data_IF_997611662667
#
_entry.id   IF_997611662667
#
_cell.length_a   1.000
_cell.length_b   1.000
_cell.length_c   1.000
_cell.angle_alpha   90.00
_cell.angle_beta   90.00
_cell.angle_gamma   90.00
#
_symmetry.space_group_name_H-M   'P 1'
#
loop_
_entity.id
_entity.type
_entity.pdbx_description
1 polymer ?
#
# COMPACT_ATOMS: atom_id res chain seq x y z
N UNK A 1 -8.92 11.03 -5.84
CA UNK A 1 -9.53 10.03 -4.86
C UNK A 1 -9.81 10.81 -3.81
N UNK A 2 -9.19 11.55 -3.42
CA UNK A 2 -9.83 12.77 -1.92
C UNK A 2 -11.51 13.30 -2.63
N UNK A 3 -11.70 14.24 -4.05
CA UNK A 3 -12.66 14.96 -4.47
C UNK A 3 -13.93 13.52 -4.36
N UNK A 4 -13.69 12.19 -4.62
CA UNK A 4 -14.55 11.17 -4.58
C UNK A 4 -15.43 10.62 -3.58
N UNK A 5 -13.91 10.32 -2.65
CA UNK A 5 -14.83 10.52 -1.39
C UNK A 5 -15.30 11.17 -0.43
N UNK A 6 -15.34 12.33 -0.37
CA UNK A 6 -15.60 14.07 -0.30
C UNK A 6 -17.42 13.66 -0.86
N UNK A 7 -17.54 13.04 -1.90
CA UNK A 7 -18.78 13.14 -2.69
C UNK A 7 -19.68 11.52 -2.21
N UNK A 8 -18.86 10.82 -1.90
CA UNK A 8 -19.58 9.73 -1.88
C UNK A 8 -19.98 10.05 -0.05
N UNK A 9 -18.79 10.43 1.05
CA UNK A 9 -19.47 11.20 2.25
C UNK A 9 -20.39 11.81 2.50
N UNK A 10 -20.78 12.76 1.65
CA UNK A 10 -21.66 13.57 1.43
C UNK A 10 -23.03 13.02 1.01
N UNK A 11 -22.99 12.05 0.02
CA UNK A 11 -24.14 11.66 -0.41
C UNK A 11 -24.53 10.29 0.99
N UNK A 12 -23.60 9.87 1.79
CA UNK A 12 -24.23 9.03 2.94
C UNK A 12 -24.70 9.95 3.69
N UNK A 13 -24.32 11.24 4.10
CA UNK A 13 -24.78 11.80 4.79
C UNK A 13 -26.08 12.25 4.76
N UNK A 14 -26.41 12.59 3.43
CA UNK A 14 -28.04 13.16 2.82
C UNK A 14 -28.97 12.01 2.28
N UNK A 15 -28.25 10.86 3.22
CA UNK A 15 -29.04 9.66 2.34
C UNK A 15 -29.55 9.18 3.88
N UNK A 16 -28.91 9.55 5.16
CA UNK A 16 -28.97 9.13 6.54
C UNK A 16 -30.07 10.52 6.89
N UNK A 17 -30.08 11.82 6.86
CA UNK A 17 -31.22 12.73 6.55
C UNK A 17 -32.30 12.38 6.10
N UNK A 18 -32.18 11.51 4.82
CA UNK A 18 -33.38 11.63 4.53
C UNK A 18 -33.82 10.16 5.15
N UNK A 19 -33.65 9.64 6.54
CA UNK A 19 -34.27 8.55 7.48
C UNK A 19 -33.62 7.28 6.80
N UNK A 20 -32.76 7.37 5.84
CA UNK A 20 -32.40 5.49 5.17
C UNK A 20 -30.93 5.04 6.05
N UNK A 21 -31.41 4.20 6.79
CA UNK A 21 -29.78 3.46 7.51
C UNK A 21 -29.23 3.19 7.09
N UNK A 22 -27.35 3.80 6.99
CA UNK A 22 -26.80 3.37 5.85
C UNK A 22 -25.61 3.31 6.90
N UNK A 23 -25.05 1.99 6.88
CA UNK A 23 -23.97 1.77 8.00
C UNK A 23 -22.72 2.39 7.77
N UNK A 24 -21.63 2.33 8.52
CA UNK A 24 -20.18 2.82 8.32
C UNK A 24 -19.29 1.65 7.43
N UNK A 25 -19.92 0.43 7.59
CA UNK A 25 -19.39 -0.85 7.24
C UNK A 25 -20.12 -1.11 5.22
N UNK A 26 -21.12 -0.37 5.15
CA UNK A 26 -21.84 -0.21 3.49
C UNK A 26 -20.96 0.72 3.12
N UNK A 27 -20.45 1.83 3.55
CA UNK A 27 -19.72 2.93 3.26
C UNK A 27 -18.72 2.54 3.01
N UNK A 28 -17.94 1.66 4.03
CA UNK A 28 -16.64 1.47 3.28
C UNK A 28 -16.67 0.14 2.26
N UNK A 29 -17.96 -0.29 1.88
CA UNK A 29 -18.28 -1.03 1.11
C UNK A 29 -17.41 -0.80 -0.23
N UNK A 30 -18.56 0.33 -0.37
CA UNK A 30 -19.02 1.04 -1.48
C UNK A 30 -17.99 1.94 -2.29
N UNK A 31 -16.87 2.40 -1.04
CA UNK A 31 -15.53 3.20 -1.27
C UNK A 31 -14.58 2.09 -1.87
N UNK A 32 -14.72 0.99 -0.91
CA UNK A 32 -13.70 -0.45 -2.02
C UNK A 32 -14.20 -1.01 -2.74
N UNK A 33 -15.45 -1.04 -3.22
CA UNK A 33 -16.05 -1.39 -4.78
C UNK A 33 -15.98 -0.69 -5.88
N UNK A 34 -15.89 0.90 -5.41
CA UNK A 34 -15.62 1.95 -6.27
C UNK A 34 -14.01 2.82 -6.79
N UNK A 35 -13.29 1.35 -6.33
CA UNK A 35 -11.25 2.37 -6.41
C UNK A 35 -11.49 1.46 -7.77
N UNK A 36 -10.16 2.90 -8.16
CA UNK A 36 -9.99 2.28 -9.63
C UNK A 36 -8.81 0.96 -9.67
N UNK A 37 -8.17 0.55 -10.47
CA UNK A 37 -7.00 -0.78 -10.95
C UNK A 37 -5.32 0.23 -9.80
N UNK A 38 -5.62 1.29 -10.01
CA UNK A 38 -4.18 2.24 -9.66
C UNK A 38 -4.06 1.86 -7.68
N UNK A 39 -5.31 1.64 -7.08
CA UNK A 39 -5.73 1.14 -5.80
C UNK A 39 -5.85 -0.12 -5.22
N UNK A 40 -5.40 -1.04 -5.99
CA UNK A 40 -6.00 -2.51 -5.79
C UNK A 40 -4.68 -3.17 -4.57
N UNK A 41 -3.14 -2.29 -4.74
CA UNK A 41 -2.18 -2.56 -3.67
C UNK A 41 -2.91 -2.21 -2.34
N UNK A 42 -3.61 -1.06 -2.14
CA UNK A 42 -4.26 -0.32 -0.85
C UNK A 42 -5.33 -1.07 -0.68
N UNK A 43 -6.11 -1.64 -1.72
CA UNK A 43 -7.57 -2.49 -1.22
C UNK A 43 -7.10 -4.17 -0.35
N UNK A 44 -6.15 -4.23 -1.33
CA UNK A 44 -5.32 -5.89 -0.69
C UNK A 44 -4.75 -6.11 0.82
N UNK A 45 -4.31 -4.53 1.01
CA UNK A 45 -3.75 -4.28 2.08
C UNK A 45 -4.88 -4.25 3.44
N UNK A 46 -5.84 -3.42 3.00
CA UNK A 46 -7.06 -3.00 3.69
C UNK A 46 -7.71 -4.55 4.43
N UNK A 47 -8.04 -5.46 2.77
CA UNK A 47 -8.55 -7.29 3.05
C UNK A 47 -7.76 -7.32 4.12
N UNK A 48 -6.81 -7.79 4.01
CA UNK A 48 -5.64 -8.79 4.43
C UNK A 48 -5.87 -8.50 5.95
N UNK A 49 -6.15 -7.14 6.17
CA UNK A 49 -5.78 -7.40 7.88
C UNK A 49 -6.27 -7.82 9.16
N UNK A 50 -5.09 -8.47 9.97
CA UNK A 50 -5.86 -9.38 10.85
C UNK A 50 -6.81 -9.49 11.74
N UNK A 51 -6.70 -8.03 12.46
CA UNK A 51 -7.70 -7.32 13.43
C UNK A 51 -8.62 -6.18 13.14
N UNK A 52 -9.04 -6.44 12.19
CA UNK A 52 -9.36 -5.23 11.63
C UNK A 52 -10.77 -4.03 12.05
N UNK A 53 -10.75 -3.56 13.31
CA UNK A 53 -11.68 -2.50 13.21
C UNK A 53 -11.60 -1.90 12.39
N UNK A 54 -12.32 -1.97 11.22
CA UNK A 54 -12.15 -0.51 9.59
C UNK A 54 -13.41 -0.25 10.50
N UNK A 55 -12.44 1.12 10.96
CA UNK A 55 -13.48 2.32 10.73
C UNK A 55 -13.38 3.12 9.35
N UNK A 56 -14.24 3.92 8.77
CA UNK A 56 -14.54 4.53 8.01
C UNK A 56 -13.33 5.92 7.44
N UNK A 57 -13.20 6.34 8.64
CA UNK A 57 -12.10 7.16 9.01
C UNK A 57 -10.66 6.43 8.64
N UNK A 58 -10.00 5.41 9.02
CA UNK A 58 -9.06 4.57 8.79
C UNK A 58 -9.14 4.70 7.52
N UNK A 59 -10.19 3.95 7.03
CA UNK A 59 -10.44 3.53 5.54
C UNK A 59 -9.64 5.01 4.51
N UNK A 60 -10.43 5.85 4.71
CA UNK A 60 -10.49 7.34 4.24
C UNK A 60 -9.08 7.43 3.95
N UNK A 61 -8.26 7.38 5.08
CA UNK A 61 -6.91 8.21 5.30
C UNK A 61 -6.12 7.59 4.64
N UNK A 62 -6.16 5.89 4.77
CA UNK A 62 -5.17 5.19 3.93
C UNK A 62 -5.37 5.60 2.56
N UNK A 63 -7.03 5.58 1.99
CA UNK A 63 -6.85 5.97 0.36
C UNK A 63 -5.98 7.53 0.21
N UNK A 64 -6.84 8.47 0.70
CA UNK A 64 -5.95 9.77 0.81
C UNK A 64 -4.46 9.64 1.12
N UNK A 65 -3.84 8.70 1.91
CA UNK A 65 -2.17 8.56 2.10
C UNK A 65 -1.38 8.10 0.58
N UNK A 66 -2.11 7.54 -0.08
CA UNK A 66 -1.74 6.35 -1.19
C UNK A 66 -1.85 7.43 -2.44
N UNK A 67 -3.30 8.71 -2.35
CA UNK A 67 -2.94 9.32 -3.53
C UNK A 67 -2.23 10.00 -3.46
N UNK A 68 -1.77 10.52 -2.04
CA UNK A 68 0.00 11.75 -1.76
C UNK A 68 0.70 10.85 -2.36
N UNK A 69 1.18 10.07 -2.01
CA UNK A 69 2.31 8.99 -2.13
C UNK A 69 2.52 8.89 -4.28
N UNK A 70 1.27 8.54 -4.25
CA UNK A 70 0.90 8.25 -6.01
C UNK A 70 1.72 9.68 -6.57
N UNK A 71 0.85 10.91 -6.56
CA UNK A 71 1.27 11.83 -6.98
C UNK A 71 2.82 12.53 -6.48
N UNK A 72 3.04 12.40 -5.29
CA UNK A 72 4.81 12.70 -4.88
C UNK A 72 5.56 11.77 -6.10
N UNK A 73 5.09 10.20 -6.46
CA UNK A 73 6.04 9.53 -6.67
C UNK A 73 5.75 9.86 -8.69
N UNK A 74 4.92 10.08 -8.64
CA UNK A 74 5.04 11.19 -10.61
C UNK A 74 5.88 12.26 -10.45
N UNK A 75 6.09 12.87 -9.47
CA UNK A 75 7.05 14.30 -9.39
C UNK A 75 8.71 13.26 -9.84
N UNK A 76 9.05 12.14 -9.54
CA UNK A 76 9.91 12.04 -9.47
C UNK A 76 10.36 11.05 -10.86
N UNK A 77 10.17 11.90 -12.13
CA UNK A 77 10.72 11.45 -13.14
C UNK A 77 11.28 13.00 -14.21
N UNK A 78 12.05 12.68 -13.85
CA UNK A 78 13.66 13.51 -14.32
C UNK A 78 14.27 13.66 -13.12
N UNK A 79 15.61 12.54 -12.92
CA UNK A 79 17.12 12.68 -12.95
C UNK A 79 17.42 11.61 -12.39
N UNK A 80 18.11 10.36 -13.65
CA UNK A 80 19.31 9.94 -13.38
C UNK A 80 19.63 8.86 -12.20
N UNK A 81 18.94 7.62 -12.50
CA UNK A 81 19.84 6.72 -12.03
C UNK A 81 21.03 6.35 -12.98
N UNK A 82 21.95 7.11 -13.78
CA UNK A 82 23.31 6.82 -14.19
C UNK A 82 23.45 5.04 -13.16
N UNK A 83 22.96 4.00 -13.30
CA UNK A 83 24.04 2.85 -13.20
C UNK A 83 25.46 2.84 -13.30
N UNK A 84 26.10 3.36 -12.37
CA UNK A 84 27.76 2.38 -12.87
C UNK A 84 27.79 0.90 -13.72
N UNK A 85 27.81 1.14 -14.77
CA UNK A 85 27.54 -0.21 -15.06
C UNK A 85 29.82 -0.25 -14.87
N UNK A 86 29.85 -1.36 -13.15
CA UNK A 86 31.19 -2.04 -12.99
C UNK A 86 31.18 -3.20 -13.45
N UNK A 87 31.14 -3.80 -14.62
CA UNK A 87 31.59 -5.47 -14.85
C UNK A 87 32.21 -5.59 -14.03
N UNK A 88 32.46 -5.85 -12.47
CA UNK A 88 33.53 -6.51 -12.07
C UNK A 88 33.10 -7.88 -12.00
N UNK A 89 34.08 -8.25 -13.02
CA UNK A 89 34.40 -9.94 -13.15
C UNK A 89 34.67 -10.75 -11.61
N UNK A 90 33.83 -11.22 -11.53
CA UNK A 90 34.07 -12.26 -9.91
C UNK A 90 35.00 -13.77 -10.46
N UNK A 91 36.39 -12.96 -10.61
CA UNK A 91 37.00 -14.40 -10.75
C UNK A 91 37.50 -14.70 -8.79
N UNK A 92 37.25 -15.46 -8.01
CA UNK A 92 37.79 -16.00 -7.19
C UNK A 92 38.01 -17.32 -6.82
N UNK A 93 38.95 -17.94 -6.95
CA UNK A 93 39.64 -19.12 -7.30
C UNK A 93 39.36 -20.09 -5.72
N UNK A 94 39.24 -20.98 -5.97
CA UNK A 94 39.25 -22.31 -4.94
C UNK A 94 40.41 -22.08 -4.07
N UNK A 95 40.39 -21.95 -2.13
CA UNK A 95 41.36 -22.29 -1.88
C UNK A 95 40.79 -23.43 -0.68
N UNK A 96 40.75 -24.31 -0.80
CA UNK A 96 40.47 -25.45 0.52
C UNK A 96 41.12 -25.12 1.33
N UNK A 97 40.47 -25.46 3.05
CA UNK A 97 41.18 -25.12 4.18
C UNK A 97 40.27 -26.47 5.01
N UNK A 98 41.47 -27.05 5.08
CA UNK A 98 41.18 -28.25 5.84
C UNK A 98 42.03 -27.90 7.44
N UNK A 99 40.88 -28.26 8.33
CA UNK A 99 41.39 -28.95 9.82
C UNK A 99 40.50 -28.67 10.23
N UNK A 100 39.42 -29.16 11.46
CA UNK A 100 40.05 -30.26 12.29
C UNK A 100 39.65 -29.92 13.52
N UNK A 101 38.42 -30.15 14.55
CA UNK A 101 37.99 -29.78 15.42
C UNK A 101 37.79 -30.93 16.07
N UNK A 102 38.03 -32.00 16.60
CA UNK A 102 37.62 -32.58 17.72
C UNK A 102 37.75 -32.65 19.05
N UNK A 103 36.71 -32.89 20.06
CA UNK A 103 36.48 -33.02 21.03
C UNK A 103 36.03 -31.93 22.22
N UNK A 104 35.24 -32.55 23.45
CA UNK A 104 35.19 -31.43 24.69
C UNK A 104 33.74 -31.65 24.39
N UNK A 105 32.50 -31.84 24.97
CA UNK A 105 32.49 -32.81 25.99
C UNK A 105 31.23 -33.67 25.29
#
# INVERSE_FOLDING_TARGET
MRQHIDEILKLVSDLRVSGAEVSDIDSIAYILMSLSKEYESVKVALENQPNVNLTLESVTQRLIDSETFMNDSKFVDKSSIKYPSDNATFAAKHTQLKKSAENFL
#
